data_IF_850661988621
#
_entry.id   IF_850661988621
#
_cell.length_a   1.000
_cell.length_b   1.000
_cell.length_c   1.000
_cell.angle_alpha   90.00
_cell.angle_beta   90.00
_cell.angle_gamma   90.00
#
_symmetry.space_group_name_H-M   'P 1'
#
loop_
_entity.id
_entity.type
_entity.pdbx_description
1 polymer ?
#
# COMPACT_ATOMS: atom_id res chain seq x y z
N UNK A 1 0.98 27.34 33.72
CA UNK A 1 1.57 28.37 34.22
C UNK A 1 3.19 27.64 34.69
N UNK A 2 4.37 28.12 35.13
CA UNK A 2 5.20 27.39 35.70
C UNK A 2 5.44 28.88 36.77
N UNK A 3 5.58 27.78 37.87
CA UNK A 3 6.30 28.32 39.46
C UNK A 3 7.10 28.91 39.29
N UNK A 4 7.42 29.96 39.47
CA UNK A 4 9.30 30.88 39.82
C UNK A 4 9.74 30.14 41.38
N UNK A 5 11.43 29.62 41.26
CA UNK A 5 11.66 29.66 42.23
C UNK A 5 11.45 30.33 43.80
N UNK A 6 11.43 31.84 43.56
CA UNK A 6 10.82 32.57 44.42
C UNK A 6 9.14 31.93 45.06
N UNK A 7 8.52 31.62 43.79
CA UNK A 7 7.05 31.23 44.65
C UNK A 7 7.27 30.20 44.87
N UNK A 8 8.06 29.12 44.69
CA UNK A 8 7.94 27.94 45.30
C UNK A 8 8.62 27.51 46.71
N UNK A 9 9.45 28.85 46.95
CA UNK A 9 10.00 29.15 48.50
C UNK A 9 9.17 29.62 49.58
N UNK A 10 8.14 30.36 48.61
CA UNK A 10 7.52 31.05 49.56
C UNK A 10 6.23 29.70 50.00
N UNK A 11 6.11 28.89 49.02
CA UNK A 11 4.60 28.22 48.81
C UNK A 11 5.46 27.26 50.35
N UNK A 12 6.33 26.67 49.89
CA UNK A 12 7.29 25.67 51.11
C UNK A 12 8.06 27.11 52.22
N UNK A 13 7.05 27.64 52.27
CA UNK A 13 7.67 28.55 53.79
C UNK A 13 9.08 28.68 53.98
N UNK A 14 10.12 28.63 53.15
CA UNK A 14 11.43 28.39 53.00
C UNK A 14 12.24 27.54 53.77
N UNK A 15 11.22 26.32 53.67
CA UNK A 15 11.67 24.64 53.90
C UNK A 15 12.70 24.55 52.95
N UNK A 16 13.87 24.39 52.98
CA UNK A 16 14.66 24.21 51.63
C UNK A 16 14.49 22.43 51.10
N UNK A 17 14.15 21.61 52.11
CA UNK A 17 14.47 20.28 51.65
C UNK A 17 12.94 20.30 51.24
N UNK A 18 11.63 20.36 51.46
CA UNK A 18 10.60 20.62 50.82
C UNK A 18 10.61 21.67 49.63
N UNK A 19 10.91 22.62 49.63
CA UNK A 19 11.25 23.01 48.50
C UNK A 19 12.39 22.92 47.20
N UNK A 20 13.25 21.81 47.26
CA UNK A 20 14.34 21.09 46.70
C UNK A 20 13.40 19.85 46.03
N UNK A 21 12.58 19.07 46.47
CA UNK A 21 11.79 17.73 46.47
C UNK A 21 10.37 18.40 45.41
N UNK A 22 9.65 19.85 45.78
CA UNK A 22 8.92 20.21 44.85
C UNK A 22 9.35 20.94 43.73
N UNK A 23 10.84 21.05 43.49
CA UNK A 23 11.55 21.67 42.38
C UNK A 23 11.98 20.38 41.67
N UNK A 24 12.30 19.23 42.15
CA UNK A 24 12.63 17.98 41.40
C UNK A 24 10.91 17.61 40.72
N UNK A 25 9.72 17.41 41.46
CA UNK A 25 8.55 17.37 41.16
C UNK A 25 8.12 18.00 39.86
N UNK A 26 8.61 19.62 40.04
CA UNK A 26 8.06 20.39 38.73
C UNK A 26 8.40 19.58 38.10
N UNK A 27 10.23 19.64 37.58
CA UNK A 27 10.70 19.68 36.24
C UNK A 27 10.37 18.03 36.02
N UNK A 28 10.31 16.77 36.85
CA UNK A 28 9.83 15.65 36.54
C UNK A 28 8.62 15.94 35.43
N UNK A 29 7.26 16.58 36.20
CA UNK A 29 6.26 16.62 35.50
C UNK A 29 6.44 17.39 34.20
N UNK A 30 7.28 18.55 33.99
CA UNK A 30 7.69 19.09 33.08
C UNK A 30 8.31 17.69 31.42
N UNK A 31 9.02 17.10 32.37
CA UNK A 31 9.63 16.34 31.04
C UNK A 31 8.83 15.38 30.98
N UNK A 32 7.80 14.64 31.62
CA UNK A 32 6.37 14.27 31.47
C UNK A 32 5.76 14.66 30.02
N UNK A 33 5.48 15.70 30.77
CA UNK A 33 4.23 16.76 29.68
C UNK A 33 5.28 16.98 27.92
N UNK A 34 6.12 16.99 27.88
CA UNK A 34 6.97 17.15 26.68
C UNK A 34 7.02 15.53 26.28
N UNK A 35 6.90 14.55 27.22
CA UNK A 35 7.10 13.22 26.85
C UNK A 35 6.12 12.44 25.74
N UNK A 36 4.56 12.79 26.63
CA UNK A 36 3.33 12.82 25.98
C UNK A 36 3.34 13.70 24.86
N UNK A 37 3.17 14.84 24.40
CA UNK A 37 3.52 15.70 23.51
C UNK A 37 4.03 15.05 21.92
N UNK A 38 5.60 14.34 22.49
CA UNK A 38 6.30 13.99 21.10
C UNK A 38 5.74 12.63 21.47
N UNK A 39 4.56 11.69 21.95
CA UNK A 39 4.16 9.96 21.67
C UNK A 39 2.68 10.73 20.94
N UNK A 40 1.87 11.91 21.61
CA UNK A 40 1.08 12.25 20.90
C UNK A 40 1.48 12.32 19.00
N UNK A 41 2.25 13.23 18.87
CA UNK A 41 2.38 13.50 17.02
C UNK A 41 2.91 12.06 17.60
N UNK A 42 3.95 11.28 17.73
CA UNK A 42 4.16 9.93 16.83
C UNK A 42 3.05 8.88 16.47
N UNK A 43 1.62 9.28 17.49
CA UNK A 43 0.58 8.35 17.15
C UNK A 43 -0.11 8.55 15.80
N UNK A 44 -0.45 10.43 16.33
CA UNK A 44 -0.76 10.76 14.88
C UNK A 44 -0.30 10.53 13.05
N UNK A 45 1.26 10.41 13.23
CA UNK A 45 2.22 10.01 12.46
C UNK A 45 1.74 8.41 11.89
N UNK A 46 2.33 7.45 12.77
CA UNK A 46 1.93 6.39 13.19
C UNK A 46 0.17 5.53 12.58
N UNK A 47 -1.02 6.38 13.35
CA UNK A 47 -2.10 6.24 12.64
C UNK A 47 -2.41 6.58 10.77
N UNK A 48 -1.91 8.14 10.37
CA UNK A 48 -1.83 8.56 9.10
C UNK A 48 -1.38 7.17 8.43
N UNK A 49 -0.17 6.78 9.10
CA UNK A 49 0.55 5.76 7.88
C UNK A 49 -0.21 4.29 7.92
N UNK A 50 -1.03 4.01 9.20
CA UNK A 50 -1.68 2.87 8.99
C UNK A 50 -3.14 3.23 8.09
N UNK A 51 -3.58 4.23 8.25
CA UNK A 51 -4.54 4.53 7.17
C UNK A 51 -4.55 4.13 5.71
N UNK A 52 -2.83 5.24 5.51
CA UNK A 52 -2.80 4.99 4.14
C UNK A 52 -2.67 3.70 3.71
N UNK A 53 -1.47 3.16 4.52
CA UNK A 53 -1.51 1.16 3.94
C UNK A 53 -2.49 0.44 3.87
N UNK A 54 -3.65 0.59 4.99
CA UNK A 54 -5.02 0.11 4.75
C UNK A 54 -6.08 0.28 3.45
N UNK A 55 -5.86 1.96 2.87
CA UNK A 55 -6.58 2.10 1.95
C UNK A 55 -5.80 1.75 0.91
N UNK A 56 -4.07 1.67 0.20
CA UNK A 56 -3.61 0.90 -0.38
C UNK A 56 -3.93 -0.83 -0.27
N UNK A 57 -3.88 -1.08 0.59
CA UNK A 57 -4.48 -3.28 1.15
C UNK A 57 -6.04 -3.08 0.65
N UNK A 58 -6.95 -2.14 0.73
CA UNK A 58 -8.46 -2.44 0.37
C UNK A 58 -8.17 -2.29 -0.81
N UNK A 59 -7.48 -1.20 -1.81
CA UNK A 59 -7.39 -0.93 -3.52
C UNK A 59 -7.07 -2.56 -3.96
N UNK A 60 -5.97 -3.22 -2.98
CA UNK A 60 -4.96 -3.70 -3.51
C UNK A 60 -5.81 -5.32 -3.14
N UNK A 61 -6.42 -5.12 -2.30
CA UNK A 61 -7.09 -6.91 -1.79
C UNK A 61 -8.54 -7.12 -2.22
N UNK A 62 -9.36 -5.89 -3.44
CA UNK A 62 -10.37 -6.35 -4.15
C UNK A 62 -9.63 -6.75 -5.43
N UNK A 63 -8.70 -6.51 -5.72
CA UNK A 63 -7.45 -7.52 -6.88
C UNK A 63 -6.96 -8.62 -6.57
N UNK A 64 -6.81 -8.96 -5.30
CA UNK A 64 -6.01 -10.04 -5.15
C UNK A 64 -6.86 -11.25 -4.93
N UNK A 65 -8.06 -11.72 -4.73
CA UNK A 65 -8.69 -12.86 -5.07
C UNK A 65 -9.29 -13.13 -6.60
N UNK A 66 -8.36 -13.11 -7.18
CA UNK A 66 -8.17 -13.14 -9.05
C UNK A 66 -6.71 -12.98 -9.31
N UNK A 67 -6.01 -13.95 -9.29
CA UNK A 67 -4.40 -14.18 -10.36
C UNK A 67 -4.30 -12.73 -11.59
N UNK A 68 -3.67 -12.28 -11.95
CA UNK A 68 -3.37 -11.42 -13.01
C UNK A 68 -4.08 -12.26 -14.23
N UNK A 69 -3.87 -13.19 -13.98
CA UNK A 69 -4.19 -14.26 -15.28
C UNK A 69 -5.71 -14.45 -15.34
N UNK A 70 -6.53 -14.36 -14.08
CA UNK A 70 -7.70 -14.23 -14.15
C UNK A 70 -9.08 -13.26 -14.37
N UNK A 71 -8.56 -12.01 -14.71
CA UNK A 71 -9.28 -11.62 -15.61
C UNK A 71 -9.80 -12.47 -16.74
N UNK A 72 -10.63 -12.91 -16.64
CA UNK A 72 -11.05 -14.53 -17.57
C UNK A 72 -11.31 -13.52 -18.77
N UNK A 73 -11.17 -13.77 -19.48
CA UNK A 73 -10.65 -13.47 -21.10
C UNK A 73 -11.93 -13.70 -21.42
N UNK A 74 -12.26 -12.16 -21.28
CA UNK A 74 -13.95 -11.87 -21.46
C UNK A 74 -13.78 -12.32 -23.19
N UNK A 75 -14.56 -13.13 -23.67
CA UNK A 75 -14.96 -14.08 -25.03
C UNK A 75 -15.08 -13.13 -25.32
N UNK A 76 -14.52 -12.15 -26.27
CA UNK A 76 -14.20 -11.34 -27.10
C UNK A 76 -16.16 -11.86 -28.09
N UNK A 77 -16.97 -11.14 -28.11
CA UNK A 77 -18.41 -11.41 -28.90
C UNK A 77 -18.06 -11.32 -29.74
N UNK A 78 -18.24 -12.22 -30.39
CA UNK A 78 -17.46 -12.87 -31.89
C UNK A 78 -17.92 -11.87 -32.93
N UNK A 79 -17.23 -10.26 -33.44
CA UNK A 79 -17.88 -9.47 -34.23
C UNK A 79 -18.33 -10.19 -35.45
N UNK A 80 -17.93 -11.79 -35.83
CA UNK A 80 -18.30 -12.24 -37.11
C UNK A 80 -19.73 -12.35 -37.13
N UNK A 81 -20.56 -12.22 -38.18
CA UNK A 81 -22.35 -12.55 -38.58
C UNK A 81 -21.64 -13.84 -38.64
N UNK A 82 -22.43 -14.85 -37.89
CA UNK A 82 -22.85 -16.39 -37.92
C UNK A 82 -23.84 -16.25 -39.78
N UNK A 83 -23.43 -17.27 -40.12
CA UNK A 83 -24.70 -17.64 -41.63
C UNK A 83 -23.43 -17.68 -42.91
N UNK A 84 -22.02 -17.06 -42.74
CA UNK A 84 -21.31 -17.28 -43.99
C UNK A 84 -20.44 -18.11 -44.46
N UNK A 85 -21.24 -19.31 -45.31
CA UNK A 85 -20.42 -20.54 -46.05
C UNK A 85 -18.97 -20.51 -46.01
N UNK A 86 -18.65 -21.20 -44.93
CA UNK A 86 -17.55 -21.93 -44.93
C UNK A 86 -16.25 -22.25 -45.92
N UNK A 87 -15.47 -21.28 -46.59
CA UNK A 87 -15.22 -21.89 -48.28
C UNK A 87 -14.55 -20.39 -48.58
N UNK A 88 -13.91 -20.86 -49.60
CA UNK A 88 -13.22 -19.81 -50.64
C UNK A 88 -14.53 -19.09 -51.80
N UNK A 89 -14.58 -17.89 -51.87
CA UNK A 89 -15.63 -17.05 -52.48
C UNK A 89 -15.86 -18.07 -54.15
N UNK A 90 -16.72 -18.40 -54.50
CA UNK A 90 -17.13 -18.91 -56.37
C UNK A 90 -16.13 -18.37 -57.05
N UNK A 91 -14.92 -18.80 -57.00
CA UNK A 91 -13.80 -18.45 -58.62
C UNK A 91 -12.42 -18.20 -58.48
N UNK A 92 -12.14 -18.58 -56.88
CA UNK A 92 -10.91 -18.81 -56.58
C UNK A 92 -10.19 -20.04 -57.18
N UNK A 93 -9.50 -20.31 -57.93
CA UNK A 93 -8.51 -21.79 -58.08
C UNK A 93 -8.01 -22.23 -57.22
N UNK A 94 -8.61 -23.22 -56.78
CA UNK A 94 -7.91 -24.20 -55.67
C UNK A 94 -6.38 -24.09 -56.24
N UNK A 95 -5.27 -24.11 -55.10
CA UNK A 95 -3.98 -24.10 -55.67
C UNK A 95 -3.62 -25.51 -54.18
N UNK A 96 -3.12 -26.99 -54.70
CA UNK A 96 -3.06 -27.75 -53.85
C UNK A 96 -1.58 -27.96 -54.04
N UNK A 97 -0.97 -27.85 -52.74
CA UNK A 97 0.52 -28.28 -52.65
C UNK A 97 1.09 -29.38 -53.07
N UNK A 98 1.75 -29.51 -53.75
CA UNK A 98 2.52 -31.02 -54.70
C UNK A 98 3.30 -31.08 -53.32
N UNK A 99 3.40 -32.84 -53.30
CA UNK A 99 4.44 -32.78 -52.34
C UNK A 99 5.40 -33.64 -53.72
N UNK A 100 6.57 -33.31 -52.89
CA UNK A 100 7.96 -32.96 -54.25
C UNK A 100 8.88 -34.42 -52.97
N UNK A 101 8.92 -34.97 -53.45
CA UNK A 101 9.30 -36.54 -53.22
C UNK A 101 11.26 -36.04 -53.27
N UNK A 102 11.69 -35.11 -52.78
CA UNK A 102 12.62 -34.80 -52.14
C UNK A 102 13.23 -34.94 -51.21
N UNK A 103 13.52 -36.21 -50.46
CA UNK A 103 14.31 -35.92 -49.01
C UNK A 103 15.61 -35.44 -49.12
N UNK A 104 15.47 -34.58 -48.17
CA UNK A 104 16.45 -33.83 -47.98
C UNK A 104 17.90 -34.24 -47.03
N UNK A 105 18.85 -34.93 -47.93
CA UNK A 105 19.60 -35.42 -47.47
C UNK A 105 20.59 -34.04 -46.47
N UNK A 106 20.68 -33.72 -45.40
CA UNK A 106 21.13 -33.39 -44.45
C UNK A 106 22.42 -34.50 -44.11
N UNK A 107 23.88 -33.81 -44.62
CA UNK A 107 25.16 -34.75 -44.33
C UNK A 107 25.68 -33.94 -43.04
N UNK A 108 25.94 -35.30 -42.44
CA UNK A 108 26.76 -34.86 -40.59
C UNK A 108 27.63 -34.28 -40.42
#
# INVERSE_FOLDING_TARGET
>A
MELTHEQVNIICKSDREIASYFRALLAQNRQLTVLVEKQAIRIEQLEKRVNELERQLRHNSNNSSKPPFSVGLRKLANLRQAGRKQGAPNGHDGHTLRFLATQNLFPH
#
